data_IF_581086418537
#
_entry.id   IF_581086418537
#
_cell.length_a   1.000
_cell.length_b   1.000
_cell.length_c   1.000
_cell.angle_alpha   90.00
_cell.angle_beta   90.00
_cell.angle_gamma   90.00
#
_symmetry.space_group_name_H-M   'P 1'
#
loop_
_entity.id
_entity.type
_entity.pdbx_description
1 polymer ?
#
# COMPACT_ATOMS: atom_id res chain seq x y z
N UNK A 1 16.21 -22.52 10.99
CA UNK A 1 15.46 -24.03 11.18
C UNK A 1 16.99 -24.74 10.72
N UNK A 2 17.47 -25.00 9.57
CA UNK A 2 18.37 -26.07 8.98
C UNK A 2 19.47 -25.79 9.17
N UNK A 3 20.53 -24.61 9.76
CA UNK A 3 21.64 -24.22 10.43
C UNK A 3 21.76 -24.48 12.03
N UNK A 4 20.74 -23.63 12.62
CA UNK A 4 20.43 -23.59 13.94
C UNK A 4 19.39 -23.85 14.58
N UNK A 5 18.63 -25.14 14.10
CA UNK A 5 17.23 -25.31 15.26
C UNK A 5 16.41 -24.08 15.09
N UNK A 6 14.77 -24.43 15.96
CA UNK A 6 13.91 -23.60 15.86
C UNK A 6 14.05 -22.34 16.60
N UNK A 7 15.34 -22.30 17.73
CA UNK A 7 15.62 -21.21 18.44
C UNK A 7 15.96 -20.15 17.78
N UNK A 8 16.62 -19.99 16.59
CA UNK A 8 17.01 -18.85 16.18
C UNK A 8 15.57 -18.48 15.08
N UNK A 9 14.48 -18.95 15.42
CA UNK A 9 13.38 -17.75 14.74
C UNK A 9 12.89 -17.03 16.13
N UNK A 10 12.80 -15.43 15.52
CA UNK A 10 11.97 -15.04 16.78
C UNK A 10 10.53 -14.83 16.28
N UNK A 11 10.10 -16.23 17.18
CA UNK A 11 8.53 -16.44 17.41
C UNK A 11 7.69 -15.06 17.61
N UNK A 12 8.23 -14.36 17.93
CA UNK A 12 6.88 -13.54 18.29
C UNK A 12 7.18 -12.18 17.20
N UNK A 13 8.11 -11.49 16.90
CA UNK A 13 7.92 -11.34 15.02
C UNK A 13 7.64 -11.85 14.34
N UNK A 14 7.58 -13.46 14.10
CA UNK A 14 6.68 -14.19 13.05
C UNK A 14 5.13 -13.85 13.51
N UNK A 15 4.88 -14.11 14.61
CA UNK A 15 3.58 -13.81 15.44
C UNK A 15 2.83 -12.32 14.50
N UNK A 16 3.61 -11.46 15.03
CA UNK A 16 3.41 -10.48 14.75
C UNK A 16 2.73 -9.67 13.04
N UNK A 17 3.70 -10.44 12.08
CA UNK A 17 3.77 -10.68 10.68
C UNK A 17 2.23 -11.47 10.42
N UNK A 18 2.38 -12.83 11.16
CA UNK A 18 0.79 -13.40 10.45
C UNK A 18 -0.35 -12.47 11.10
N UNK A 19 -0.24 -11.72 12.54
CA UNK A 19 -1.53 -11.02 12.58
C UNK A 19 -1.59 -10.20 11.98
N UNK A 20 -0.90 -9.06 11.01
CA UNK A 20 -1.24 -8.31 10.65
C UNK A 20 -1.76 -8.90 8.89
N UNK A 21 -1.26 -9.75 8.61
CA UNK A 21 -2.11 -10.58 7.33
C UNK A 21 -4.04 -10.62 7.66
N UNK A 22 -4.42 -10.31 8.97
CA UNK A 22 -4.98 -10.41 9.51
C UNK A 22 -6.02 -8.75 9.78
N UNK A 23 -5.06 -8.41 10.10
CA UNK A 23 -5.07 -7.17 10.47
C UNK A 23 -5.33 -5.91 9.59
N UNK A 24 -4.56 -5.91 8.71
CA UNK A 24 -4.69 -5.23 7.47
C UNK A 24 -5.69 -5.08 6.34
N UNK A 25 -6.37 -6.22 6.03
CA UNK A 25 -7.27 -6.52 4.98
C UNK A 25 -8.27 -5.73 5.69
N UNK A 26 -8.66 -6.43 7.11
CA UNK A 26 -9.94 -5.72 7.44
C UNK A 26 -10.40 -4.45 8.03
N UNK A 27 -9.10 -3.77 7.83
CA UNK A 27 -8.84 -2.90 8.19
C UNK A 27 -8.81 -1.68 6.87
N UNK A 28 -8.37 -1.99 5.54
CA UNK A 28 -8.37 -1.66 4.68
C UNK A 28 -10.01 -1.84 3.66
N UNK A 29 -10.79 -3.07 4.25
CA UNK A 29 -11.86 -3.56 3.92
C UNK A 29 -12.89 -2.16 4.68
N UNK A 30 -12.64 -1.88 6.09
CA UNK A 30 -13.42 -0.58 6.37
C UNK A 30 -13.46 0.59 6.00
N UNK A 31 -12.22 1.15 5.70
CA UNK A 31 -11.60 2.43 5.36
C UNK A 31 -12.84 2.72 4.02
N UNK A 32 -12.20 1.44 3.28
CA UNK A 32 -12.60 1.42 1.99
C UNK A 32 -14.14 1.80 2.00
N UNK A 33 -14.82 0.25 2.56
CA UNK A 33 -15.85 0.59 2.33
C UNK A 33 -16.91 2.07 2.79
N UNK A 34 -16.53 2.52 3.89
CA UNK A 34 -16.96 3.96 4.61
C UNK A 34 -16.58 4.69 3.86
N UNK A 35 -15.61 5.05 3.15
CA UNK A 35 -15.10 6.13 2.32
C UNK A 35 -16.08 5.83 0.69
N UNK A 36 -16.46 4.71 0.11
CA UNK A 36 -17.22 4.75 -1.17
C UNK A 36 -18.60 5.21 -0.44
N UNK A 37 -19.15 4.62 0.54
CA UNK A 37 -20.51 5.20 0.99
C UNK A 37 -20.52 6.34 1.30
N UNK A 38 -19.68 6.97 1.96
CA UNK A 38 -19.64 8.88 1.76
C UNK A 38 -19.32 9.27 0.32
N UNK A 39 -18.82 9.08 -0.44
CA UNK A 39 -18.74 9.16 -2.00
C UNK A 39 -20.51 8.78 -2.72
N UNK A 40 -21.03 7.66 -2.41
CA UNK A 40 -22.33 7.41 -2.82
C UNK A 40 -23.16 8.40 -2.71
N UNK A 41 -23.49 8.75 -0.89
CA UNK A 41 -23.89 9.90 -0.29
C UNK A 41 -23.85 10.97 -1.11
N UNK A 42 -22.39 11.82 -0.79
CA UNK A 42 -22.34 13.07 -0.89
C UNK A 42 -22.26 13.15 -2.91
N UNK A 43 -22.03 12.52 -3.46
CA UNK A 43 -21.48 12.65 -4.80
C UNK A 43 -22.44 11.95 -5.96
N UNK A 44 -22.88 10.87 -5.65
CA UNK A 44 -23.22 9.27 -6.65
C UNK A 44 -24.61 9.94 -6.66
N UNK A 45 -25.45 10.04 -5.82
CA UNK A 45 -27.06 10.09 -5.26
C UNK A 45 -27.21 11.26 -5.64
N UNK A 46 -26.57 12.45 -6.22
CA UNK A 46 -26.93 13.84 -6.60
C UNK A 46 -27.12 14.08 -7.86
N UNK A 47 -28.28 14.78 -8.41
CA UNK A 47 -29.16 15.16 -9.89
C UNK A 47 -27.28 15.47 -10.64
N UNK A 48 -26.23 16.42 -10.07
CA UNK A 48 -25.12 16.69 -10.75
C UNK A 48 -24.25 16.09 -10.13
N UNK A 49 -23.75 15.13 -10.57
CA UNK A 49 -22.55 14.53 -10.08
C UNK A 49 -21.32 14.91 -10.18
N UNK A 50 -21.15 15.74 -11.48
CA UNK A 50 -19.96 16.81 -11.82
C UNK A 50 -19.93 17.57 -11.17
N UNK A 51 -20.65 18.46 -10.57
CA UNK A 51 -20.77 19.41 -10.00
C UNK A 51 -20.31 19.66 -8.04
N UNK A 52 -20.57 18.24 -7.52
CA UNK A 52 -20.43 17.50 -6.55
C UNK A 52 -19.21 17.09 -6.26
N UNK A 53 -19.02 16.85 -7.54
CA UNK A 53 -17.56 16.02 -7.36
C UNK A 53 -16.26 17.15 -7.03
N UNK A 54 -16.51 17.82 -7.90
CA UNK A 54 -15.54 19.47 -8.45
C UNK A 54 -15.47 20.26 -6.95
N UNK A 55 -16.76 20.98 -6.15
CA UNK A 55 -17.18 21.09 -4.90
C UNK A 55 -15.92 20.43 -4.03
N UNK A 56 -16.37 18.86 -3.98
CA UNK A 56 -15.61 18.04 -2.73
C UNK A 56 -14.67 17.52 -3.15
N UNK A 57 -13.98 17.89 -4.52
CA UNK A 57 -12.72 17.46 -4.73
C UNK A 57 -11.42 17.59 -3.68
N UNK A 58 -11.13 19.30 -3.40
CA UNK A 58 -10.72 19.80 -2.46
C UNK A 58 -9.97 18.63 -0.74
N UNK A 59 -11.37 18.09 -0.62
CA UNK A 59 -11.48 16.96 0.21
C UNK A 59 -10.60 16.29 0.17
N UNK A 60 -11.23 15.39 -0.74
CA UNK A 60 -10.79 13.95 -1.51
C UNK A 60 -9.05 13.90 -1.05
N UNK A 61 -9.09 14.90 -2.64
CA UNK A 61 -7.30 15.46 -2.67
C UNK A 61 -6.47 15.65 -1.70
N UNK A 62 -7.30 16.39 -0.35
CA UNK A 62 -6.24 17.13 0.46
C UNK A 62 -6.31 16.24 1.80
N UNK A 63 -7.29 15.03 1.96
CA UNK A 63 -7.33 14.06 2.43
C UNK A 63 -6.17 13.29 2.45
N UNK A 64 -5.95 12.46 1.16
CA UNK A 64 -5.01 12.08 0.55
C UNK A 64 -3.56 12.03 0.25
N UNK A 65 -3.77 13.47 0.19
CA UNK A 65 -2.36 14.08 0.61
C UNK A 65 -1.92 14.40 1.73
N UNK A 66 -2.66 14.54 2.50
CA UNK A 66 -2.57 14.71 3.91
C UNK A 66 -1.96 13.64 4.80
N UNK A 67 -2.40 12.03 4.44
CA UNK A 67 -1.58 10.83 4.47
C UNK A 67 -0.63 10.77 3.81
N UNK A 68 -0.09 11.50 2.81
CA UNK A 68 1.49 11.64 2.19
C UNK A 68 1.97 11.93 3.35
N UNK A 69 1.93 13.25 3.24
CA UNK A 69 2.56 14.64 3.93
C UNK A 69 2.67 13.67 5.43
N UNK A 70 1.83 13.38 5.86
CA UNK A 70 2.14 12.46 7.32
C UNK A 70 2.93 11.13 7.27
N UNK A 71 2.97 10.54 6.20
CA UNK A 71 4.19 9.57 6.34
C UNK A 71 5.58 9.96 5.85
N UNK A 72 5.93 10.88 5.33
CA UNK A 72 7.09 11.27 4.77
C UNK A 72 7.88 11.62 6.08
N UNK A 73 6.87 12.88 7.07
CA UNK A 73 7.60 13.17 7.92
C UNK A 73 7.64 12.56 9.10
N UNK A 74 6.84 11.54 9.47
CA UNK A 74 7.19 9.93 9.92
C UNK A 74 8.04 9.31 9.83
N UNK A 75 8.02 8.42 8.29
CA UNK A 75 8.48 7.63 7.91
C UNK A 75 10.35 7.76 7.27
N UNK A 76 10.73 8.83 6.68
CA UNK A 76 11.55 9.19 5.73
C UNK A 76 12.70 9.91 6.74
N UNK A 77 14.08 9.48 6.63
CA UNK A 77 14.91 10.36 6.92
C UNK A 77 14.85 11.88 7.11
N UNK A 78 14.40 11.96 6.05
CA UNK A 78 14.00 13.75 6.06
C UNK A 78 13.11 14.26 7.39
N UNK A 79 12.23 13.48 7.51
CA UNK A 79 10.99 13.82 8.99
C UNK A 79 11.95 13.67 9.81
N UNK A 80 13.07 12.15 10.35
CA UNK A 80 14.01 12.35 11.24
C UNK A 80 15.04 13.34 11.74
N UNK A 81 15.34 14.04 10.51
CA UNK A 81 16.34 15.04 10.48
C UNK A 81 15.25 16.47 11.05
N UNK A 82 14.37 16.49 10.64
CA UNK A 82 13.18 17.54 11.13
C UNK A 82 12.93 17.72 12.26
N UNK A 83 12.62 16.64 13.06
CA UNK A 83 12.29 16.10 14.51
C UNK A 83 11.05 16.81 14.82
N UNK A 84 10.16 17.42 13.96
CA UNK A 84 8.81 17.99 14.12
C UNK A 84 7.92 16.75 15.12
N UNK A 85 7.51 17.96 16.06
CA UNK A 85 6.86 17.13 17.12
C UNK A 85 5.65 16.53 16.56
N UNK A 86 4.47 15.65 16.71
CA UNK A 86 3.59 15.17 16.63
C UNK A 86 2.45 16.13 16.28
N UNK A 87 2.02 17.21 17.05
CA UNK A 87 1.17 18.36 17.15
C UNK A 87 1.50 19.65 15.72
N UNK A 88 2.48 19.50 15.34
CA UNK A 88 3.12 20.68 14.57
C UNK A 88 2.92 20.02 12.83
N UNK A 89 3.45 18.51 13.37
CA UNK A 89 3.55 17.72 11.99
C UNK A 89 1.74 17.39 11.50
N UNK A 90 1.06 17.40 12.26
CA UNK A 90 -0.13 17.54 12.35
C UNK A 90 -1.13 18.74 11.63
N UNK A 91 -0.18 19.77 11.91
CA UNK A 91 -0.94 21.44 11.37
C UNK A 91 -0.04 21.29 9.85
N UNK A 92 1.04 20.90 9.83
CA UNK A 92 1.83 21.62 8.96
C UNK A 92 0.96 20.35 7.95
N UNK A 93 0.85 19.22 8.08
CA UNK A 93 0.14 18.54 6.61
C UNK A 93 -1.22 18.62 6.61
N UNK A 94 -1.88 19.13 7.52
CA UNK A 94 -3.14 20.01 7.93
C UNK A 94 -3.20 21.01 6.83
N UNK A 95 -2.44 22.13 7.01
CA UNK A 95 -2.30 22.97 6.02
C UNK A 95 -2.20 22.91 4.63
N UNK A 96 -0.71 21.98 4.45
CA UNK A 96 -0.61 21.44 3.20
C UNK A 96 -1.56 21.05 2.25
N UNK A 97 -2.34 20.04 3.04
CA UNK A 97 -3.76 18.98 2.52
C UNK A 97 -4.67 20.30 1.86
N UNK A 98 -4.88 21.47 2.88
CA UNK A 98 -5.84 22.17 2.70
C UNK A 98 -5.33 22.96 0.87
N UNK A 99 -4.31 23.52 0.95
CA UNK A 99 -3.87 24.34 -0.51
C UNK A 99 -3.62 23.51 -1.25
N UNK A 100 -3.22 22.11 -0.96
CA UNK A 100 -2.95 21.60 -2.19
C UNK A 100 -4.70 20.46 -2.92
N UNK A 101 -5.70 20.73 -1.74
CA UNK A 101 -6.71 20.77 -1.95
C UNK A 101 -7.19 21.34 -3.06
N UNK A 102 -7.59 22.62 -2.11
CA UNK A 102 -7.96 23.76 -3.03
C UNK A 102 -7.09 24.06 -4.39
N UNK A 103 -5.83 23.77 -4.46
CA UNK A 103 -4.97 23.86 -5.71
C UNK A 103 -5.85 23.26 -6.87
N UNK A 104 -5.85 21.98 -6.35
CA UNK A 104 -6.17 20.51 -7.17
C UNK A 104 -7.80 21.23 -7.53
N UNK A 105 -8.53 21.25 -7.06
CA UNK A 105 -9.92 21.96 -7.41
C UNK A 105 -10.10 22.67 -8.63
N UNK A 106 -9.37 24.26 -8.35
CA UNK A 106 -9.16 25.02 -9.33
C UNK A 106 -8.67 24.58 -10.81
N UNK A 107 -7.52 23.52 -10.66
CA UNK A 107 -6.52 23.12 -11.42
C UNK A 107 -8.46 22.12 -12.43
N UNK A 108 -8.48 21.09 -11.60
CA UNK A 108 -9.65 20.46 -11.97
C UNK A 108 -11.10 21.17 -12.70
N UNK A 109 -11.18 21.94 -12.36
CA UNK A 109 -11.54 23.02 -12.98
C UNK A 109 -11.89 23.32 -14.01
N UNK A 110 -10.65 23.86 -14.44
CA UNK A 110 -9.90 24.73 -15.51
C UNK A 110 -9.67 23.15 -16.65
N UNK A 111 -9.49 22.87 -16.43
CA UNK A 111 -9.00 21.43 -17.37
C UNK A 111 -9.67 20.12 -17.87
N UNK A 112 -10.89 19.73 -16.52
CA UNK A 112 -11.64 18.75 -16.57
C UNK A 112 -12.81 19.64 -17.28
N UNK A 113 -13.37 19.20 -18.11
CA UNK A 113 -14.59 19.74 -18.90
C UNK A 113 -16.21 18.91 -18.06
N UNK A 114 -17.16 19.54 -17.77
CA UNK A 114 -18.49 19.26 -18.09
C UNK A 114 -18.60 18.11 -19.27
N UNK A 115 -18.56 16.67 -19.21
CA UNK A 115 -19.20 15.53 -20.21
C UNK A 115 -20.25 15.23 -19.47
N UNK A 116 -21.14 14.80 -20.36
CA UNK A 116 -22.22 14.46 -19.78
C UNK A 116 -22.26 13.20 -18.98
N UNK A 117 -23.39 12.63 -18.10
CA UNK A 117 -23.88 11.30 -17.45
C UNK A 117 -22.65 11.01 -16.46
N UNK A 118 -21.64 10.96 -16.63
CA UNK A 118 -20.23 10.83 -15.62
C UNK A 118 -19.14 11.07 -15.11
N UNK A 119 -19.94 12.67 -15.23
CA UNK A 119 -18.86 14.01 -14.65
C UNK A 119 -18.04 13.47 -13.30
N UNK A 120 -18.28 12.78 -12.37
CA UNK A 120 -17.55 12.82 -11.14
C UNK A 120 -16.50 11.32 -11.62
N UNK A 121 -16.78 10.50 -12.40
CA UNK A 121 -15.60 10.11 -12.45
C UNK A 121 -14.66 10.01 -13.28
N UNK A 122 -14.73 11.18 -14.20
CA UNK A 122 -13.51 12.04 -14.94
C UNK A 122 -12.97 12.69 -13.86
N UNK A 123 -13.33 13.71 -13.19
CA UNK A 123 -12.97 14.26 -12.17
C UNK A 123 -11.91 12.64 -11.23
N UNK A 124 -12.66 12.04 -11.00
CA UNK A 124 -12.12 10.98 -10.16
C UNK A 124 -10.18 10.21 -10.64
N UNK A 125 -10.86 10.34 -11.87
CA UNK A 125 -10.11 9.64 -12.97
C UNK A 125 -8.21 10.63 -12.79
N UNK A 126 -8.64 11.60 -12.72
CA UNK A 126 -7.42 12.72 -12.63
C UNK A 126 -6.91 12.66 -10.98
N UNK A 127 -7.68 12.60 -9.93
CA UNK A 127 -7.82 12.28 -8.50
C UNK A 127 -6.82 11.37 -8.46
N UNK A 128 -7.81 9.83 -8.76
CA UNK A 128 -6.72 8.88 -8.62
C UNK A 128 -5.21 8.58 -9.04
N UNK A 129 -5.23 9.28 -10.12
CA UNK A 129 -3.91 9.04 -10.92
C UNK A 129 -2.61 9.43 -9.94
N UNK A 130 -3.06 10.42 -8.94
CA UNK A 130 -2.61 10.53 -7.33
C UNK A 130 -2.17 9.97 -6.78
N UNK A 131 -3.21 9.33 -6.09
CA UNK A 131 -2.89 8.27 -5.31
C UNK A 131 -2.95 7.43 -5.89
N UNK A 132 -2.67 6.38 -6.51
CA UNK A 132 -1.80 5.54 -7.05
C UNK A 132 -0.63 5.86 -7.27
N UNK A 133 0.16 6.75 -7.72
CA UNK A 133 1.64 7.12 -7.34
C UNK A 133 1.91 7.29 -5.54
N UNK A 134 1.00 7.76 -5.07
CA UNK A 134 1.26 7.87 -3.76
C UNK A 134 1.39 6.00 -3.09
N UNK A 135 0.41 5.35 -3.58
CA UNK A 135 0.18 4.09 -3.16
C UNK A 135 2.04 2.84 -3.85
N UNK A 136 2.00 3.98 -4.66
CA UNK A 136 3.33 3.14 -5.82
C UNK A 136 4.14 3.36 -4.87
N UNK A 137 4.54 4.32 -4.03
CA UNK A 137 5.58 5.19 -3.56
C UNK A 137 5.56 4.36 -1.57
N UNK A 138 4.63 3.76 -1.30
CA UNK A 138 4.03 3.99 0.00
C UNK A 138 4.75 1.97 -0.51
N UNK A 139 4.10 1.68 -1.09
CA UNK A 139 4.35 0.12 -1.59
C UNK A 139 6.03 -0.35 -1.98
N UNK A 140 6.75 0.99 -2.40
CA UNK A 140 8.41 0.57 -2.65
C UNK A 140 8.79 0.74 -1.68
N UNK A 141 8.47 1.67 -0.70
CA UNK A 141 9.51 2.27 0.99
C UNK A 141 9.05 0.79 1.67
N UNK A 142 7.95 0.23 1.49
CA UNK A 142 7.84 -0.94 2.48
C UNK A 142 8.56 -2.42 2.17
N UNK A 143 8.15 -2.50 0.41
CA UNK A 143 8.98 -3.81 -0.59
C UNK A 143 10.00 -3.96 -0.72
N UNK A 144 10.84 -2.52 -0.50
CA UNK A 144 12.25 -2.64 -0.90
C UNK A 144 12.80 -3.67 0.36
N UNK A 145 12.71 -3.13 1.56
CA UNK A 145 13.32 -4.70 2.19
C UNK A 145 13.31 -5.58 2.49
N UNK A 146 11.87 -6.23 1.64
CA UNK A 146 12.21 -7.79 1.23
C UNK A 146 13.14 -8.24 0.69
N UNK A 147 13.82 -7.41 -0.28
CA UNK A 147 14.76 -8.15 -1.26
C UNK A 147 16.27 -7.72 -0.48
N UNK A 148 16.40 -6.26 -0.49
CA UNK A 148 17.55 -5.58 -0.26
C UNK A 148 17.60 -6.09 1.39
N UNK A 149 16.95 -6.65 2.44
CA UNK A 149 17.31 -6.74 3.91
C UNK A 149 18.44 -8.09 3.97
N UNK A 150 17.59 -8.84 3.58
CA UNK A 150 18.69 -9.89 3.35
C UNK A 150 19.82 -9.73 2.25
N UNK A 151 20.42 -8.95 1.10
CA UNK A 151 21.12 -8.22 0.49
C UNK A 151 22.32 -7.86 1.74
N UNK A 152 21.66 -6.66 2.09
CA UNK A 152 21.85 -5.87 3.67
C UNK A 152 23.37 -7.13 4.04
N UNK A 153 22.75 -7.94 4.83
CA UNK A 153 23.11 -8.89 5.74
C UNK A 153 24.74 -9.32 5.08
N UNK A 154 23.88 -9.74 3.92
CA UNK A 154 25.43 -10.54 3.33
C UNK A 154 26.58 -9.24 3.15
N UNK A 155 26.09 -7.98 2.67
CA UNK A 155 26.89 -7.36 1.98
C UNK A 155 27.61 -6.82 3.50
N UNK A 156 27.42 -6.99 4.80
CA UNK A 156 27.92 -6.67 5.81
C UNK A 156 28.75 -7.19 6.25
N UNK A 157 28.15 -8.46 6.60
CA UNK A 157 28.77 -9.67 6.77
C UNK A 157 30.35 -9.52 6.18
N UNK A 158 30.12 -9.93 5.21
CA UNK A 158 31.46 -9.65 3.62
C UNK A 158 32.86 -8.92 4.18
N UNK A 159 31.92 -7.74 4.17
CA UNK A 159 33.19 -6.75 4.33
C UNK A 159 33.04 -6.04 5.84
N UNK A 160 32.78 -5.78 6.66
CA UNK A 160 32.93 -6.03 8.35
C UNK A 160 33.23 -6.98 8.94
N UNK A 161 33.11 -8.39 9.11
CA UNK A 161 32.73 -9.42 9.43
C UNK A 161 32.00 -10.07 10.55
N UNK A 162 31.43 -9.08 10.80
CA UNK A 162 30.16 -8.79 11.67
C UNK A 162 28.64 -8.24 11.40
N UNK A 163 27.98 -9.07 12.23
CA UNK A 163 26.76 -8.05 11.98
C UNK A 163 26.03 -7.40 13.06
N UNK A 164 25.79 -6.50 13.10
CA UNK A 164 25.87 -5.95 14.68
C UNK A 164 24.04 -5.56 14.53
N UNK A 165 23.83 -5.47 15.58
CA UNK A 165 22.06 -5.59 15.92
C UNK A 165 21.13 -5.04 15.03
N UNK A 166 21.99 -3.69 14.34
CA UNK A 166 21.28 -2.98 13.28
C UNK A 166 22.28 -3.15 12.24
N UNK A 167 21.73 -3.20 11.19
CA UNK A 167 22.19 -3.39 9.87
C UNK A 167 21.81 -1.88 9.08
N UNK A 168 22.76 -1.04 9.16
CA UNK A 168 22.21 0.14 8.28
C UNK A 168 22.43 -0.47 7.04
N UNK A 169 21.09 -0.02 5.70
CA UNK A 169 20.97 -0.10 4.63
C UNK A 169 21.73 0.87 3.77
N UNK A 170 23.33 0.26 2.98
CA UNK A 170 23.37 1.58 1.81
C UNK A 170 22.64 1.99 0.57
N UNK A 171 22.15 3.08 0.44
CA UNK A 171 21.61 4.04 -0.30
C UNK A 171 21.62 3.41 -1.75
N UNK A 172 23.20 3.30 -2.00
CA UNK A 172 22.81 2.18 -3.61
C UNK A 172 22.41 0.70 -3.60
N UNK A 173 21.75 0.11 -2.54
CA UNK A 173 21.45 -1.52 -2.29
C UNK A 173 19.74 -0.57 -2.46
N UNK A 174 19.26 -0.09 -1.66
CA UNK A 174 18.23 0.54 -1.71
C UNK A 174 18.00 1.14 -3.30
N UNK A 175 18.60 1.74 -3.89
CA UNK A 175 18.42 2.16 -5.38
C UNK A 175 18.70 0.99 -5.81
N UNK A 176 19.07 -0.08 -5.93
CA UNK A 176 19.60 -1.64 -6.71
C UNK A 176 17.99 -2.26 -6.52
N UNK A 177 17.35 -2.27 -5.15
CA UNK A 177 16.19 -2.58 -4.86
C UNK A 177 15.50 -1.79 -5.58
N UNK A 178 15.20 -0.34 -5.72
CA UNK A 178 14.09 0.29 -6.16
C UNK A 178 13.96 -0.17 -7.74
N UNK A 179 15.12 -0.18 -8.34
CA UNK A 179 15.39 -0.47 -9.87
C UNK A 179 14.84 -2.00 -10.02
N UNK A 180 14.71 -2.91 -9.65
CA UNK A 180 14.12 -4.27 -9.47
C UNK A 180 13.22 -4.48 -9.26
N UNK A 181 12.25 -3.60 -8.55
CA UNK A 181 10.94 -3.55 -8.51
C UNK A 181 10.35 -3.10 -9.86
N UNK A 182 10.87 -1.57 -10.18
CA UNK A 182 10.39 -0.93 -11.36
C UNK A 182 10.29 -1.94 -12.25
N UNK A 183 11.28 -2.87 -12.79
CA UNK A 183 11.84 -3.74 -13.75
C UNK A 183 11.01 -4.75 -13.37
N UNK A 184 10.67 -5.05 -12.78
CA UNK A 184 9.74 -6.22 -11.75
C UNK A 184 8.04 -5.90 -12.26
N UNK A 185 7.62 -5.16 -12.11
CA UNK A 185 6.21 -4.48 -12.44
C UNK A 185 6.34 -3.96 -13.89
N UNK A 186 6.97 -3.86 -14.71
CA UNK A 186 6.97 -3.17 -15.92
C UNK A 186 7.23 -4.76 -17.06
N UNK A 187 7.51 -5.76 -16.30
CA UNK A 187 7.66 -7.33 -17.07
C UNK A 187 6.59 -7.54 -16.68
N UNK A 188 6.09 -8.04 -15.44
CA UNK A 188 5.05 -9.27 -14.68
C UNK A 188 3.73 -8.42 -14.15
N UNK A 189 3.85 -7.20 -13.48
CA UNK A 189 2.91 -6.57 -12.88
C UNK A 189 1.55 -6.52 -13.33
N UNK A 190 1.36 -6.30 -14.66
CA UNK A 190 0.01 -6.50 -15.42
C UNK A 190 -1.19 -7.51 -15.12
N UNK A 191 -0.78 -8.71 -14.80
CA UNK A 191 -1.19 -10.22 -14.57
C UNK A 191 -1.82 -9.76 -12.93
N UNK A 192 -1.17 -8.98 -12.33
CA UNK A 192 -1.83 -9.02 -10.88
C UNK A 192 -2.93 -7.84 -10.53
N UNK A 193 -2.34 -6.53 -11.53
CA UNK A 193 -2.94 -5.47 -11.46
C UNK A 193 -4.75 -5.89 -12.60
N UNK A 194 -4.61 -7.11 -13.40
CA UNK A 194 -5.75 -7.55 -13.95
C UNK A 194 -7.07 -8.02 -13.01
N UNK A 195 -6.19 -8.92 -12.37
CA UNK A 195 -6.85 -10.14 -11.34
C UNK A 195 -7.57 -8.96 -10.25
N UNK A 196 -6.89 -7.92 -9.49
CA UNK A 196 -6.96 -7.01 -8.77
C UNK A 196 -8.40 -5.93 -9.46
N UNK A 197 -8.09 -5.51 -10.57
CA UNK A 197 -9.28 -4.60 -11.58
C UNK A 197 -10.85 -5.26 -11.76
N UNK A 198 -10.34 -6.43 -12.29
CA UNK A 198 -11.02 -6.92 -13.06
C UNK A 198 -11.86 -8.22 -12.46
N UNK A 199 -11.58 -9.38 -11.69
CA UNK A 199 -11.56 -10.14 -11.22
C UNK A 199 -12.22 -10.74 -9.86
N UNK A 200 -11.79 -9.33 -9.27
CA UNK A 200 -12.59 -9.45 -7.35
C UNK A 200 -14.01 -8.66 -7.46
N UNK A 201 -13.93 -7.83 -7.95
CA UNK A 201 -15.54 -6.95 -8.36
C UNK A 201 -14.81 -5.38 -9.36
N UNK A 202 -15.51 -4.74 -10.41
CA UNK A 202 -15.28 -4.17 -11.35
C UNK A 202 -15.09 -2.81 -10.93
N UNK A 203 -13.69 -2.64 -10.84
CA UNK A 203 -13.58 -1.05 -10.33
C UNK A 203 -13.81 0.19 -11.40
N UNK A 204 -14.65 0.82 -10.88
CA UNK A 204 -14.37 2.46 -11.59
C UNK A 204 -13.84 3.45 -10.84
N UNK A 205 -13.07 4.28 -11.25
CA UNK A 205 -12.44 5.64 -10.60
C UNK A 205 -12.50 5.73 -9.32
N UNK A 206 -13.83 6.36 -8.98
CA UNK A 206 -14.42 6.47 -7.54
C UNK A 206 -13.84 5.27 -6.79
N UNK A 207 -13.96 4.06 -7.25
CA UNK A 207 -13.73 2.76 -6.63
C UNK A 207 -11.88 2.84 -6.45
N UNK A 208 -11.31 2.85 -7.97
CA UNK A 208 -10.44 3.09 -7.18
C UNK A 208 -9.60 3.89 -6.46
N UNK A 209 -10.01 5.12 -6.12
CA UNK A 209 -9.31 6.24 -5.66
C UNK A 209 -9.87 5.83 -3.70
N UNK A 210 -11.35 4.97 -3.79
CA UNK A 210 -11.03 4.65 -2.44
C UNK A 210 -10.49 3.33 -1.71
N UNK A 211 -9.77 2.43 -2.79
CA UNK A 211 -9.00 0.92 -2.54
C UNK A 211 -7.68 2.15 -2.01
N UNK A 212 -7.21 2.53 -3.34
CA UNK A 212 -5.87 3.63 -2.74
C UNK A 212 -5.48 4.09 -1.45
N UNK A 213 -6.74 4.96 -1.29
CA UNK A 213 -6.64 5.60 -0.30
C UNK A 213 -6.61 4.53 1.17
N UNK A 214 -7.53 3.81 1.08
CA UNK A 214 -7.91 2.94 2.33
C UNK A 214 -6.44 1.86 2.38
N UNK A 215 -6.12 1.40 1.45
CA UNK A 215 -4.51 0.63 1.39
C UNK A 215 -3.53 1.50 1.72
N UNK A 216 -3.25 2.60 1.41
CA UNK A 216 -2.23 3.15 2.18
C UNK A 216 -2.37 4.24 3.56
N UNK A 217 -3.27 4.16 3.68
CA UNK A 217 -3.72 5.00 5.49
C UNK A 217 -3.90 3.41 5.91
N UNK A 218 -4.04 2.42 5.67
CA UNK A 218 -3.94 1.54 6.47
C UNK A 218 -2.39 1.27 6.75
N UNK A 219 -1.72 0.71 5.66
CA UNK A 219 -0.46 0.64 5.79
C UNK A 219 0.43 1.90 6.75
N UNK A 220 -0.08 3.08 6.47
CA UNK A 220 0.78 4.01 7.30
C UNK A 220 -0.02 3.98 8.90
N UNK A 221 -0.66 3.45 8.90
CA UNK A 221 -1.63 3.41 11.03
C UNK A 221 -0.52 2.28 11.15
N UNK A 222 -0.73 1.12 10.39
CA UNK A 222 -0.09 0.09 10.93
C UNK A 222 1.72 -0.05 10.96
N UNK A 223 2.19 1.04 10.07
CA UNK A 223 3.50 1.11 10.38
C UNK A 223 4.11 2.15 11.13
N UNK A 224 2.92 2.86 11.53
CA UNK A 224 3.38 3.87 13.13
C UNK A 224 2.91 3.17 14.36
N UNK A 225 2.35 2.21 14.39
CA UNK A 225 1.87 1.39 15.39
C UNK A 225 3.24 0.67 15.38
N UNK A 226 4.14 0.14 14.66
CA UNK A 226 5.34 -0.62 14.77
C UNK A 226 4.62 -2.38 13.88
N UNK A 227 3.96 -2.26 13.44
CA UNK A 227 3.33 -3.66 13.27
C UNK A 227 3.96 -3.68 11.63
N UNK A 228 4.68 -4.74 11.35
CA UNK A 228 4.38 -5.26 10.05
C UNK A 228 3.59 -5.30 9.42
N UNK A 229 2.83 -4.66 8.09
CA UNK A 229 1.96 -4.38 7.40
C UNK A 229 2.30 -5.27 6.25
N UNK A 230 1.23 -6.06 5.14
CA UNK A 230 1.25 -6.37 4.09
C UNK A 230 0.47 -5.47 2.79
N UNK A 231 1.26 -4.74 2.09
CA UNK A 231 0.46 -4.15 1.20
C UNK A 231 -0.74 -4.85 0.10
N UNK A 232 -0.47 -5.70 -0.14
CA UNK A 232 -1.18 -6.39 -1.14
C UNK A 232 -2.19 -7.15 -0.35
N UNK A 233 -2.25 -7.48 1.30
CA UNK A 233 -3.49 -7.83 1.53
C UNK A 233 -4.40 -6.11 2.12
N UNK A 234 -4.08 -5.16 2.15
CA UNK A 234 -4.71 -4.36 2.51
C UNK A 234 -5.13 -3.44 0.90
N UNK A 235 -4.34 -3.92 0.07
CA UNK A 235 -4.92 -3.56 -1.83
C UNK A 235 -6.58 -4.59 -1.70
N UNK A 236 -6.34 -6.12 -1.46
CA UNK A 236 -7.37 -6.64 -1.97
C UNK A 236 -8.46 -6.17 -0.37
N UNK A 237 -7.96 -6.45 0.57
CA UNK A 237 -9.32 -5.74 1.50
C UNK A 237 -9.90 -4.51 1.30
N UNK A 238 -9.24 -3.56 0.56
CA UNK A 238 -10.33 -2.54 0.14
C UNK A 238 -10.52 -2.61 -0.87
N UNK A 239 -10.34 -3.49 -2.06
CA UNK A 239 -11.54 -3.76 -3.35
C UNK A 239 -12.33 -4.64 -2.68
N UNK A 240 -12.48 -5.73 -1.83
CA UNK A 240 -13.27 -5.99 -0.76
C UNK A 240 -14.76 -5.55 -0.30
N UNK A 241 -13.84 -4.27 -0.04
CA UNK A 241 -14.53 -2.93 0.95
C UNK A 241 -15.97 -2.46 0.25
N UNK A 242 -14.85 -1.82 -1.01
CA UNK A 242 -15.91 -1.09 -2.08
C UNK A 242 -16.86 -1.78 -2.88
N UNK A 243 -16.32 -3.53 -3.27
CA UNK A 243 -17.29 -4.46 -3.67
C UNK A 243 -18.40 -4.72 -2.76
N UNK A 244 -18.27 -4.96 -1.67
CA UNK A 244 -19.41 -4.85 -0.52
C UNK A 244 -20.52 -3.22 0.27
N UNK A 245 -19.84 -2.33 -0.27
CA UNK A 245 -20.75 -1.57 -0.41
C UNK A 245 -21.74 -1.17 -1.10
N UNK A 246 -21.22 -2.08 -2.37
CA UNK A 246 -22.65 -2.06 -3.52
C UNK A 246 -23.72 -3.54 -3.18
N UNK A 247 -22.93 -4.05 -2.48
CA UNK A 247 -23.76 -5.31 -1.79
C UNK A 247 -23.13 -6.54 -2.42
N UNK A 248 -23.31 -7.69 -1.27
CA UNK A 248 -22.52 -9.00 -1.16
C UNK A 248 -22.63 -9.31 -2.79
N UNK A 249 -23.40 -9.41 -3.60
CA UNK A 249 -23.71 -10.24 -4.90
C UNK A 249 -22.27 -9.08 -5.72
N UNK A 250 -22.22 -8.25 -5.66
CA UNK A 250 -20.66 -7.67 -6.68
C UNK A 250 -18.98 -8.18 -6.13
N UNK A 251 -19.08 -8.84 -5.33
CA UNK A 251 -18.02 -9.97 -4.87
C UNK A 251 -17.99 -10.92 -5.14
N UNK A 252 -16.53 -11.64 -6.16
CA UNK A 252 -16.35 -12.58 -5.84
C UNK A 252 -16.04 -13.33 -5.16
N UNK A 253 -16.65 -14.39 -3.63
CA UNK A 253 -16.23 -15.23 -2.94
C UNK A 253 -15.23 -15.82 -3.23
N UNK A 254 -15.64 -16.95 -4.76
CA UNK A 254 -14.33 -17.84 -5.10
C UNK A 254 -13.61 -17.22 -5.36
N UNK A 255 -13.09 -16.37 -5.89
CA UNK A 255 -11.85 -15.63 -6.19
C UNK A 255 -10.85 -14.95 -5.10
N UNK A 256 -11.72 -14.72 -3.59
CA UNK A 256 -11.52 -14.02 -2.64
C UNK A 256 -10.71 -15.49 -1.75
N UNK A 257 -11.58 -16.53 -1.70
CA UNK A 257 -11.30 -17.91 -1.34
C UNK A 257 -9.99 -18.86 -1.41
N UNK A 258 -10.00 -18.52 -2.81
CA UNK A 258 -8.49 -18.88 -3.57
C UNK A 258 -7.36 -18.19 -3.45
N UNK A 259 -7.68 -16.43 -3.17
CA UNK A 259 -6.21 -15.87 -3.04
C UNK A 259 -5.91 -15.85 -1.28
N UNK A 260 -7.16 -16.69 0.00
CA UNK A 260 -6.71 -16.74 0.99
C UNK A 260 -5.91 -17.63 1.33
N UNK A 261 -6.21 -19.06 0.23
CA UNK A 261 -5.49 -20.34 0.28
C UNK A 261 -4.10 -20.34 -0.31
N UNK A 262 -4.11 -19.60 -1.50
CA UNK A 262 -2.63 -18.87 -1.81
C UNK A 262 -1.88 -18.74 -0.76
N UNK A 263 -2.10 -17.21 -0.02
CA UNK A 263 -1.61 -16.53 0.90
C UNK A 263 -0.82 -17.80 1.91
N UNK A 264 -1.94 -18.40 2.01
CA UNK A 264 -1.40 -19.65 3.19
C UNK A 264 -0.48 -20.94 2.72
N UNK A 265 -0.61 -20.91 1.37
CA UNK A 265 0.20 -21.83 0.63
C UNK A 265 1.91 -21.51 0.41
N UNK A 266 1.94 -19.89 -0.07
CA UNK A 266 3.16 -19.60 -0.30
C UNK A 266 4.00 -19.32 1.02
N UNK A 267 3.41 -19.64 2.20
CA UNK A 267 4.64 -20.12 2.87
C UNK A 267 5.19 -21.03 3.19
N UNK A 268 4.95 -22.25 3.25
CA UNK A 268 5.48 -23.45 3.67
C UNK A 268 5.65 -23.66 2.19
N UNK A 269 5.40 -23.22 0.82
CA UNK A 269 6.12 -23.06 -0.21
C UNK A 269 7.53 -22.05 -0.17
N UNK A 270 7.67 -21.74 0.18
CA UNK A 270 8.62 -20.49 0.55
C UNK A 270 9.87 -21.11 1.18
N UNK A 271 9.26 -21.69 2.60
CA UNK A 271 10.40 -21.98 3.62
C UNK A 271 10.51 -23.70 3.00
N UNK A 272 10.39 -24.29 2.56
CA UNK A 272 10.63 -26.08 2.08
C UNK A 272 11.37 -25.38 0.35
N UNK A 273 11.20 -24.54 -0.34
CA UNK A 273 11.93 -24.37 -1.67
C UNK A 273 13.49 -24.08 -0.78
N UNK A 274 13.39 -22.72 0.31
CA UNK A 274 14.55 -22.19 0.66
C UNK A 274 15.14 -22.97 1.50
N UNK A 275 14.72 -24.19 2.37
CA UNK A 275 15.77 -25.35 3.04
C UNK A 275 16.50 -26.41 2.36
N UNK A 276 15.69 -26.52 0.83
CA UNK A 276 16.19 -27.01 -0.13
C UNK A 276 17.63 -26.63 -0.98
N UNK A 277 17.71 -25.15 -1.29
CA UNK A 277 18.35 -24.71 -1.60
C UNK A 277 19.54 -24.48 -0.73
N UNK A 278 19.20 -24.27 0.54
CA UNK A 278 20.35 -24.31 1.87
C UNK A 278 20.92 -25.18 1.59
N UNK A 279 20.04 -26.29 1.77
CA UNK A 279 20.70 -27.82 1.82
C UNK A 279 22.04 -28.24 0.96
N UNK A 280 21.20 -27.83 -0.55
CA UNK A 280 21.84 -27.97 -1.84
C UNK A 280 23.25 -27.28 -1.64
N UNK A 281 23.60 -25.78 -1.05
CA UNK A 281 24.49 -25.11 -1.28
C UNK A 281 25.26 -25.81 0.14
N UNK A 282 24.65 -26.20 1.33
CA UNK A 282 25.51 -26.69 2.23
C UNK A 282 26.07 -28.26 1.59
N UNK A 283 26.06 -28.84 0.90
CA UNK A 283 26.32 -29.89 0.31
C UNK A 283 27.48 -29.15 -1.20
N UNK A 284 27.45 -28.58 -1.30
CA UNK A 284 28.42 -28.09 -2.42
C UNK A 284 29.88 -27.36 -1.50
N UNK A 285 29.47 -26.39 -0.83
CA UNK A 285 30.29 -25.12 -0.12
C UNK A 285 30.83 -26.46 1.36
N UNK A 286 30.82 -26.98 1.88
CA UNK A 286 31.29 -27.83 2.72
C UNK A 286 31.24 -29.48 2.04
#
# INVERSE_FOLDING_TARGET
IMAGGFSVINWMKLGAVVMSWIISPVLSLVIAYCMFKIIIRLILCKKDTYIHALKLSPFFIGIAFFVVVLSFLFKTPLGKKLSIEMPAALLISLILAALVGFAGMKLLGKFVKKINSDGAEEIFRRIQIGTSCYVALAQGANDVANAIGPLAVIYFLVNEGNVGATVPVPVFLLMFGGVGIAFGVSMAGYRVMDTLGTKITTLTNTRGFCVDFAAATTVLIASKLGLPVSTTHAAVGGVIGVGLARGLEAVNFRIIFKIMIYWVLTLPASAVTSMIIFKILQLFLF
#
